data_IF_586584391876
#
_entry.id   IF_586584391876
#
_cell.length_a   1.000
_cell.length_b   1.000
_cell.length_c   1.000
_cell.angle_alpha   90.00
_cell.angle_beta   90.00
_cell.angle_gamma   90.00
#
_symmetry.space_group_name_H-M   'P 1'
#
loop_
_entity.id
_entity.type
_entity.pdbx_description
1 polymer ?
#
# COMPACT_ATOMS: atom_id res chain seq x y z
N UNK A 1 -13.85 23.73 14.11
CA UNK A 1 -15.06 23.74 14.32
C UNK A 1 -15.23 23.44 12.50
N UNK A 2 -14.66 23.98 11.06
CA UNK A 2 -14.82 23.62 9.93
C UNK A 2 -14.97 22.16 10.03
N UNK A 3 -14.19 21.11 10.49
CA UNK A 3 -13.73 19.37 10.43
C UNK A 3 -15.13 19.05 10.51
N UNK A 4 -16.26 19.45 11.65
CA UNK A 4 -17.06 18.80 12.20
C UNK A 4 -18.61 19.15 10.75
N UNK A 5 -18.06 20.19 10.28
CA UNK A 5 -19.06 20.61 8.92
C UNK A 5 -19.11 19.35 7.90
N UNK A 6 -17.83 19.40 7.59
CA UNK A 6 -18.07 18.62 6.09
C UNK A 6 -18.20 16.78 6.42
N UNK A 7 -17.70 16.41 7.40
CA UNK A 7 -18.30 15.30 7.86
C UNK A 7 -19.88 15.21 7.68
N UNK A 8 -20.39 16.06 8.18
CA UNK A 8 -22.32 15.86 8.39
C UNK A 8 -22.41 16.32 7.17
N UNK A 9 -22.09 16.78 5.71
CA UNK A 9 -22.97 16.88 4.33
C UNK A 9 -22.95 15.92 3.27
N UNK A 10 -21.93 14.61 3.92
CA UNK A 10 -21.89 13.29 3.00
C UNK A 10 -22.39 12.01 2.98
N UNK A 11 -23.02 12.18 4.42
CA UNK A 11 -24.02 10.65 5.23
C UNK A 11 -25.27 10.99 5.13
N UNK A 12 -26.05 11.19 4.14
CA UNK A 12 -27.44 11.29 3.88
C UNK A 12 -28.15 9.72 3.92
N UNK A 13 -28.48 8.89 4.87
CA UNK A 13 -28.87 7.33 4.75
C UNK A 13 -29.44 6.80 5.97
N UNK A 14 -30.45 5.57 6.25
CA UNK A 14 -30.41 5.41 7.52
C UNK A 14 -29.12 4.42 8.10
N UNK A 15 -28.68 4.78 9.33
CA UNK A 15 -27.56 4.22 9.72
C UNK A 15 -27.87 3.44 10.76
N UNK A 16 -27.83 2.08 10.22
CA UNK A 16 -27.60 0.63 11.25
C UNK A 16 -26.60 1.43 12.43
N UNK A 17 -26.89 1.58 13.75
CA UNK A 17 -26.04 2.17 15.30
C UNK A 17 -24.99 1.02 15.46
N UNK A 18 -23.90 1.40 15.90
CA UNK A 18 -22.35 1.07 15.97
C UNK A 18 -23.18 -0.95 16.77
N UNK A 19 -23.41 -0.65 17.65
CA UNK A 19 -24.27 -1.58 18.41
C UNK A 19 -24.81 -2.97 17.59
N UNK A 20 -25.59 -2.42 16.18
CA UNK A 20 -26.31 -3.36 15.33
C UNK A 20 -25.31 -4.12 14.62
N UNK A 21 -24.46 -3.09 14.18
CA UNK A 21 -23.60 -3.47 13.07
C UNK A 21 -22.84 -4.24 13.44
N UNK A 22 -22.10 -3.83 14.80
CA UNK A 22 -21.57 -5.00 15.68
C UNK A 22 -22.12 -6.63 15.65
N UNK A 23 -23.49 -6.61 16.06
CA UNK A 23 -24.70 -7.91 16.13
C UNK A 23 -24.91 -8.68 14.87
N UNK A 24 -24.44 -8.27 13.90
CA UNK A 24 -25.22 -8.39 12.58
C UNK A 24 -24.06 -9.84 12.22
N UNK A 25 -24.41 -10.57 12.87
CA UNK A 25 -23.75 -12.20 12.15
C UNK A 25 -23.01 -12.46 10.83
N UNK A 26 -23.88 -11.47 9.84
CA UNK A 26 -23.53 -12.01 8.43
C UNK A 26 -22.21 -11.29 7.86
N UNK A 27 -22.23 -9.94 9.13
CA UNK A 27 -20.57 -9.37 8.90
C UNK A 27 -19.91 -10.48 9.39
N UNK A 28 -19.87 -11.37 10.19
CA UNK A 28 -18.87 -12.39 10.98
C UNK A 28 -18.46 -13.40 9.65
N UNK A 29 -19.96 -13.79 8.71
CA UNK A 29 -19.85 -15.02 7.80
C UNK A 29 -18.77 -14.12 6.90
N UNK A 30 -19.09 -13.29 6.21
CA UNK A 30 -18.44 -12.86 5.63
C UNK A 30 -16.42 -12.54 5.75
N UNK A 31 -16.81 -12.36 7.19
CA UNK A 31 -15.11 -12.61 7.46
C UNK A 31 -14.66 -13.32 7.47
N UNK A 32 -14.93 -14.38 7.92
CA UNK A 32 -14.82 -15.90 7.98
C UNK A 32 -14.14 -16.47 6.45
N UNK A 33 -15.45 -15.84 5.41
CA UNK A 33 -15.08 -16.52 4.13
C UNK A 33 -14.10 -15.61 3.67
N UNK A 34 -14.11 -14.46 3.68
CA UNK A 34 -12.60 -13.45 3.54
C UNK A 34 -11.01 -13.41 3.89
N UNK A 35 -11.10 -14.37 5.30
CA UNK A 35 -10.10 -14.91 5.94
C UNK A 35 -9.56 -16.05 5.59
N UNK A 36 -10.52 -17.18 5.20
CA UNK A 36 -10.56 -18.35 4.77
C UNK A 36 -9.55 -18.11 3.55
N UNK A 37 -10.26 -17.24 1.87
CA UNK A 37 -9.83 -16.82 0.73
C UNK A 37 -8.26 -16.66 1.05
N UNK A 38 -8.00 -15.47 2.01
CA UNK A 38 -6.35 -15.19 1.98
C UNK A 38 -5.42 -16.34 2.41
N UNK A 39 -5.87 -17.07 3.56
CA UNK A 39 -5.13 -18.47 3.51
C UNK A 39 -5.16 -19.42 3.08
N UNK A 40 -5.64 -19.71 1.62
CA UNK A 40 -5.68 -20.58 0.73
C UNK A 40 -4.18 -21.04 -0.04
N UNK A 41 -4.28 -21.81 0.57
CA UNK A 41 -2.47 -22.53 0.32
C UNK A 41 -1.36 -22.32 1.75
N UNK A 42 -1.65 -21.40 2.42
CA UNK A 42 -1.40 -21.94 4.03
C UNK A 42 -1.78 -23.14 4.87
N UNK A 43 -0.65 -23.76 4.77
CA UNK A 43 -1.40 -24.74 6.32
C UNK A 43 -1.04 -23.85 7.00
N UNK A 44 -1.05 -22.98 7.65
CA UNK A 44 -1.90 -22.21 8.77
C UNK A 44 -3.18 -22.11 9.48
N UNK A 45 -4.22 -22.12 8.56
CA UNK A 45 -5.40 -22.15 7.87
C UNK A 45 -5.90 -23.95 9.18
N UNK A 46 -5.00 -25.07 8.79
CA UNK A 46 -5.98 -26.16 9.89
C UNK A 46 -4.94 -25.79 11.13
N UNK A 47 -4.14 -24.94 11.68
CA UNK A 47 -3.72 -25.02 13.24
C UNK A 47 -5.02 -24.52 13.70
N UNK A 48 -5.12 -25.72 15.02
CA UNK A 48 -6.23 -25.43 15.78
C UNK A 48 -5.96 -24.40 16.88
N UNK A 49 -6.87 -23.35 17.25
CA UNK A 49 -6.57 -22.89 18.64
C UNK A 49 -6.82 -23.58 19.76
N UNK A 50 -6.78 -22.54 20.83
CA UNK A 50 -7.03 -23.17 22.37
C UNK A 50 -8.45 -23.46 22.34
N UNK A 51 -9.18 -23.15 21.42
CA UNK A 51 -10.72 -23.80 21.27
C UNK A 51 -10.60 -24.85 20.57
N UNK A 52 -9.96 -25.43 19.86
CA UNK A 52 -10.15 -26.80 18.86
C UNK A 52 -10.38 -26.53 18.01
N UNK A 53 -10.90 -25.69 17.60
CA UNK A 53 -11.00 -25.13 16.30
C UNK A 53 -9.91 -24.29 15.17
N UNK A 54 -10.07 -24.78 14.40
CA UNK A 54 -9.07 -24.33 13.09
C UNK A 54 -9.89 -23.42 12.50
N UNK A 55 -9.33 -22.49 11.10
CA UNK A 55 -9.76 -21.51 10.21
C UNK A 55 -10.99 -22.57 9.34
N UNK A 56 -10.32 -23.42 8.95
CA UNK A 56 -10.92 -24.63 8.27
C UNK A 56 -12.08 -25.03 8.66
N UNK A 57 -11.99 -25.11 9.66
CA UNK A 57 -12.87 -25.77 10.70
C UNK A 57 -14.44 -24.56 11.12
N UNK A 58 -14.15 -23.30 10.77
CA UNK A 58 -15.01 -22.09 11.25
C UNK A 58 -15.62 -22.10 9.55
N UNK A 59 -14.82 -22.17 8.68
CA UNK A 59 -16.54 -22.38 7.37
C UNK A 59 -16.62 -23.05 7.12
N UNK A 60 -16.52 -24.24 8.03
CA UNK A 60 -17.63 -25.43 7.65
C UNK A 60 -18.81 -25.28 8.63
N UNK A 61 -18.88 -24.92 10.07
CA UNK A 61 -19.46 -24.06 11.12
C UNK A 61 -19.89 -22.66 10.81
N UNK A 62 -19.54 -21.78 9.55
CA UNK A 62 -19.99 -20.28 9.65
C UNK A 62 -20.94 -20.03 10.31
N UNK A 63 -22.05 -20.36 9.91
CA UNK A 63 -23.36 -19.52 10.55
C UNK A 63 -23.24 -19.78 12.02
N UNK A 64 -22.84 -20.72 12.66
CA UNK A 64 -22.74 -21.13 13.84
C UNK A 64 -22.02 -20.45 15.10
N UNK A 65 -20.67 -20.45 14.26
CA UNK A 65 -19.39 -19.67 14.55
C UNK A 65 -19.90 -17.93 14.20
N UNK A 66 -20.23 -17.45 13.42
CA UNK A 66 -21.05 -16.21 13.01
C UNK A 66 -21.71 -15.55 14.48
N UNK A 67 -22.54 -16.46 14.22
CA UNK A 67 -23.71 -16.14 15.83
C UNK A 67 -23.44 -16.38 17.35
N UNK A 68 -22.44 -17.01 17.37
CA UNK A 68 -21.95 -17.07 18.73
C UNK A 68 -20.58 -15.92 18.97
N UNK A 69 -20.29 -15.46 17.85
CA UNK A 69 -19.33 -14.28 17.87
C UNK A 69 -19.91 -12.83 18.45
N UNK A 70 -21.22 -13.03 17.11
CA UNK A 70 -21.94 -11.92 17.03
C UNK A 70 -22.48 -11.57 18.52
N UNK A 71 -22.88 -13.12 19.17
CA UNK A 71 -23.89 -12.64 20.37
C UNK A 71 -22.80 -12.20 21.45
N UNK A 72 -21.40 -12.93 21.57
CA UNK A 72 -20.85 -12.23 22.53
C UNK A 72 -20.49 -11.04 22.13
N UNK A 73 -20.43 -10.46 21.00
CA UNK A 73 -19.75 -9.10 21.16
C UNK A 73 -21.12 -7.96 21.45
N UNK A 74 -22.31 -8.44 21.05
CA UNK A 74 -23.38 -8.07 21.17
C UNK A 74 -23.74 -7.40 22.66
N UNK A 75 -23.17 -8.86 23.49
CA UNK A 75 -23.72 -8.63 25.25
C UNK A 75 -22.33 -7.72 25.69
N UNK A 76 -21.37 -7.87 25.13
CA UNK A 76 -20.06 -7.42 25.72
C UNK A 76 -19.35 -8.00 26.51
N UNK A 77 -19.43 -9.37 25.97
CA UNK A 77 -18.68 -10.65 26.67
C UNK A 77 -17.62 -10.90 26.11
N UNK A 78 -17.19 -10.56 25.06
CA UNK A 78 -16.15 -11.00 24.34
C UNK A 78 -14.71 -10.01 24.73
N UNK A 79 -13.91 -11.26 24.61
CA UNK A 79 -12.70 -10.20 25.43
C UNK A 79 -11.62 -10.56 23.95
N UNK A 80 -10.82 -9.70 23.31
CA UNK A 80 -9.62 -9.97 22.23
C UNK A 80 -8.86 -10.54 22.98
N UNK A 81 -7.64 -11.43 22.91
CA UNK A 81 -7.00 -12.39 23.54
C UNK A 81 -6.03 -11.64 23.22
N UNK A 82 -4.62 -11.98 24.38
CA UNK A 82 -3.24 -10.74 23.48
C UNK A 82 -2.75 -11.87 22.17
N UNK A 83 -2.03 -10.45 21.57
CA UNK A 83 -1.22 -11.13 20.31
C UNK A 83 -0.35 -11.77 20.59
N UNK A 84 0.39 -12.79 19.80
CA UNK A 84 1.71 -13.03 19.50
C UNK A 84 2.38 -11.95 18.60
N UNK A 85 3.97 -11.72 18.78
CA UNK A 85 4.95 -10.97 17.86
C UNK A 85 5.32 -11.93 17.42
N UNK A 86 5.31 -12.20 15.81
CA UNK A 86 6.27 -12.98 14.70
C UNK A 86 7.00 -11.90 13.47
N UNK A 87 8.21 -12.39 13.65
CA UNK A 87 8.85 -11.50 12.63
C UNK A 87 8.43 -12.89 11.00
N UNK A 88 8.37 -11.53 10.15
CA UNK A 88 8.32 -11.67 9.05
C UNK A 88 8.92 -10.79 8.10
N UNK A 89 9.92 -11.39 7.10
CA UNK A 89 10.43 -11.15 6.19
C UNK A 89 9.92 -10.75 4.77
N UNK A 90 9.84 -9.77 4.80
CA UNK A 90 8.97 -9.07 3.46
C UNK A 90 10.04 -7.79 2.33
N UNK A 91 10.09 -8.26 1.27
CA UNK A 91 11.00 -7.86 0.90
C UNK A 91 12.07 -7.29 0.62
N UNK A 92 12.76 -8.31 1.91
CA UNK A 92 14.69 -8.21 2.46
C UNK A 92 14.34 -7.60 4.08
N UNK A 93 13.54 -7.08 4.54
CA UNK A 93 12.77 -6.73 5.47
C UNK A 93 12.43 -6.69 6.69
N UNK A 94 13.04 -7.21 7.69
CA UNK A 94 12.19 -7.78 9.21
C UNK A 94 10.82 -6.47 8.94
N UNK A 95 9.96 -7.34 9.39
CA UNK A 95 8.59 -6.92 9.77
C UNK A 95 8.08 -7.61 10.80
N UNK A 96 7.93 -7.04 11.88
CA UNK A 96 6.96 -7.77 12.87
C UNK A 96 5.37 -7.48 13.06
N UNK A 97 4.43 -8.77 12.90
CA UNK A 97 3.41 -8.88 12.54
C UNK A 97 2.57 -9.68 13.79
N UNK A 98 1.53 -9.04 13.97
CA UNK A 98 0.73 -9.48 15.66
C UNK A 98 -0.38 -10.54 14.80
N UNK A 99 0.06 -11.64 15.62
CA UNK A 99 -0.82 -13.00 15.44
C UNK A 99 -1.85 -13.28 16.20
N UNK A 100 -3.12 -13.39 15.94
CA UNK A 100 -3.98 -13.47 17.00
C UNK A 100 -4.74 -15.12 17.00
N UNK A 101 -5.02 -15.40 17.78
CA UNK A 101 -6.65 -16.65 17.61
C UNK A 101 -7.42 -16.40 16.41
N UNK A 102 -7.93 -17.13 15.34
CA UNK A 102 -8.91 -17.18 14.13
C UNK A 102 -9.89 -16.59 15.02
N UNK A 103 -10.79 -16.40 15.80
CA UNK A 103 -12.06 -15.86 16.39
C UNK A 103 -11.32 -14.55 16.39
N UNK A 104 -10.18 -13.89 17.22
CA UNK A 104 -9.96 -12.53 17.32
C UNK A 104 -9.94 -11.93 15.66
N UNK A 105 -9.27 -12.48 14.65
CA UNK A 105 -9.24 -12.08 13.21
C UNK A 105 -10.67 -12.04 13.08
N UNK A 106 -11.66 -12.71 13.11
CA UNK A 106 -12.60 -12.47 12.55
C UNK A 106 -13.42 -11.11 13.07
N UNK A 107 -13.37 -10.89 14.73
CA UNK A 107 -13.77 -9.94 15.15
C UNK A 107 -13.03 -8.61 14.82
N UNK A 108 -11.70 -8.21 14.71
CA UNK A 108 -11.07 -7.82 14.20
C UNK A 108 -11.09 -7.17 12.67
N UNK A 109 -11.64 -8.38 11.58
CA UNK A 109 -12.62 -7.80 10.79
C UNK A 109 -13.59 -7.23 10.46
N UNK A 110 -14.95 -7.59 11.31
CA UNK A 110 -15.43 -7.20 11.43
C UNK A 110 -15.66 -5.41 11.75
N UNK A 111 -14.82 -5.48 13.07
CA UNK A 111 -15.16 -4.27 13.74
C UNK A 111 -14.02 -3.07 12.79
N UNK A 112 -13.55 -3.62 11.85
CA UNK A 112 -12.44 -2.89 10.90
C UNK A 112 -13.56 -2.15 9.61
N UNK A 113 -14.65 -3.47 9.13
CA UNK A 113 -15.33 -3.26 8.45
C UNK A 113 -16.26 -2.13 8.56
N UNK A 114 -17.01 -2.17 10.04
CA UNK A 114 -18.07 -1.28 10.10
C UNK A 114 -17.30 0.21 10.35
N UNK A 115 -16.00 0.10 10.59
CA UNK A 115 -15.38 1.60 10.70
C UNK A 115 -15.37 2.44 9.63
N UNK A 116 -14.74 1.45 8.70
CA UNK A 116 -14.63 1.52 7.02
C UNK A 116 -15.78 2.06 6.25
N UNK A 117 -16.57 1.29 6.74
CA UNK A 117 -18.26 1.91 5.88
C UNK A 117 -18.07 3.59 6.12
N UNK A 118 -18.01 4.08 7.17
CA UNK A 118 -18.03 5.27 7.55
C UNK A 118 -17.14 6.19 7.37
N UNK A 119 -16.07 6.21 7.39
CA UNK A 119 -14.22 6.20 7.10
C UNK A 119 -14.47 7.02 5.85
N UNK A 120 -14.51 5.44 4.78
CA UNK A 120 -14.39 5.88 3.65
C UNK A 120 -14.77 6.73 2.12
N UNK A 121 -16.42 7.47 2.45
CA UNK A 121 -16.64 8.94 2.03
C UNK A 121 -16.07 9.92 2.69
N UNK A 122 -15.53 9.67 4.03
CA UNK A 122 -14.74 11.04 4.69
C UNK A 122 -13.38 11.37 3.69
N UNK A 123 -12.90 10.77 3.17
CA UNK A 123 -11.11 10.56 3.24
C UNK A 123 -11.35 11.20 1.55
N UNK A 124 -10.15 11.60 1.78
CA UNK A 124 -9.69 12.36 0.42
C UNK A 124 -9.53 11.84 -0.76
N UNK A 125 -9.77 12.05 -2.11
CA UNK A 125 -9.60 11.38 -3.29
C UNK A 125 -8.34 11.35 -3.73
N UNK A 126 -7.69 11.85 -2.58
CA UNK A 126 -6.11 12.28 -3.37
C UNK A 126 -5.03 11.22 -1.98
N UNK A 127 -5.76 10.54 -1.24
CA UNK A 127 -5.47 9.53 -0.61
C UNK A 127 -5.70 7.69 -1.39
N UNK A 128 -4.34 7.52 -1.83
CA UNK A 128 -4.55 5.91 -2.35
C UNK A 128 -4.61 4.78 -2.18
N UNK A 129 -4.10 4.84 -0.37
CA UNK A 129 -3.93 3.75 0.16
C UNK A 129 -4.80 3.20 1.14
N UNK A 130 -5.11 1.71 0.59
CA UNK A 130 -6.27 1.22 1.87
C UNK A 130 -7.35 1.48 1.11
N UNK A 131 -7.86 1.94 0.46
CA UNK A 131 -9.05 2.61 -0.32
C UNK A 131 -9.64 1.19 -1.59
N UNK A 132 -11.07 0.80 -1.59
CA UNK A 132 -11.62 0.05 -2.65
C UNK A 132 -11.14 0.80 -4.19
N UNK A 133 -10.71 0.45 -4.77
CA UNK A 133 -10.62 0.93 -6.29
C UNK A 133 -9.70 1.94 -6.28
N UNK A 134 -8.82 2.43 -5.23
CA UNK A 134 -7.47 2.95 -5.53
C UNK A 134 -6.22 1.79 -5.21
N UNK A 135 -5.56 2.46 -5.81
CA UNK A 135 -4.05 1.76 -6.39
C UNK A 135 -2.99 3.01 -6.24
N UNK A 136 -1.26 2.75 -5.81
CA UNK A 136 -0.35 3.39 -6.03
C UNK A 136 -0.36 3.81 -7.34
N UNK A 137 -0.80 3.33 -8.32
CA UNK A 137 -0.64 3.90 -9.79
C UNK A 137 -1.57 4.90 -10.35
N UNK A 138 -2.36 4.83 -9.39
CA UNK A 138 -3.27 5.99 -9.99
C UNK A 138 -2.47 7.40 -9.54
N UNK A 139 -1.85 7.24 -7.94
CA UNK A 139 -1.52 8.29 -7.38
C UNK A 139 -0.19 8.57 -8.28
N UNK A 140 0.30 7.92 -8.72
CA UNK A 140 1.54 8.25 -10.30
C UNK A 140 0.97 8.82 -11.13
N UNK A 141 -0.16 8.15 -11.63
CA UNK A 141 -0.66 8.39 -12.60
C UNK A 141 -1.18 10.06 -12.35
N UNK A 142 -2.14 10.14 -11.16
CA UNK A 142 -2.39 11.53 -11.11
C UNK A 142 -1.25 13.00 -11.03
N UNK A 143 0.01 12.37 -10.31
CA UNK A 143 1.02 13.31 -10.18
C UNK A 143 1.83 13.48 -11.95
N UNK A 144 1.95 12.68 -12.57
CA UNK A 144 2.12 12.83 -13.68
C UNK A 144 1.43 13.57 -14.88
N UNK A 145 -0.34 13.60 -14.53
CA UNK A 145 -1.15 14.17 -15.17
C UNK A 145 -0.85 15.89 -14.79
N UNK A 146 -0.74 16.27 -13.22
CA UNK A 146 -0.70 17.49 -13.13
C UNK A 146 0.67 18.07 -13.46
N UNK A 147 1.63 17.27 -13.55
CA UNK A 147 3.17 17.90 -14.16
C UNK A 147 2.61 18.25 -15.54
N UNK A 148 2.05 17.66 -16.36
CA UNK A 148 1.77 18.05 -17.61
C UNK A 148 1.27 18.77 -17.81
N UNK A 149 -0.33 19.22 -17.05
CA UNK A 149 -1.03 20.37 -16.80
C UNK A 149 -0.32 21.71 -16.71
N UNK A 150 0.58 21.71 -15.23
CA UNK A 150 1.57 22.77 -15.42
C UNK A 150 2.48 22.89 -16.51
N UNK A 151 3.41 22.26 -17.17
CA UNK A 151 3.94 22.29 -18.42
C UNK A 151 3.45 22.84 -19.52
N UNK A 152 1.79 22.43 -19.47
CA UNK A 152 1.38 23.39 -20.57
C UNK A 152 0.87 24.66 -20.36
N UNK A 153 0.57 25.43 -19.38
CA UNK A 153 0.34 26.56 -18.43
C UNK A 153 1.34 27.77 -18.61
N UNK A 154 2.78 26.79 -18.50
CA UNK A 154 3.65 27.86 -18.43
C UNK A 154 4.35 28.17 -19.19
N UNK A 155 4.83 29.74 -19.31
CA UNK A 155 5.03 30.66 -20.34
C UNK A 155 6.36 30.19 -20.76
N UNK A 156 7.31 30.20 -20.03
CA UNK A 156 8.54 30.20 -20.44
C UNK A 156 9.16 28.75 -19.38
N UNK A 157 9.48 27.50 -20.27
CA UNK A 157 9.72 26.25 -19.57
C UNK A 157 11.05 26.22 -19.17
N UNK A 158 12.13 27.40 -19.50
CA UNK A 158 13.59 27.42 -19.17
C UNK A 158 13.78 27.91 -17.57
N UNK A 159 12.11 28.84 -17.05
CA UNK A 159 12.63 29.82 -15.61
C UNK A 159 11.29 29.22 -14.73
N UNK A 160 10.27 28.45 -15.55
CA UNK A 160 9.25 27.74 -14.17
C UNK A 160 9.27 26.62 -13.97
N UNK A 161 10.07 25.96 -12.96
CA UNK A 161 9.81 24.73 -12.22
C UNK A 161 9.00 23.89 -11.23
N UNK A 162 8.46 23.06 -10.52
CA UNK A 162 7.84 23.03 -9.41
C UNK A 162 8.50 22.45 -8.37
N UNK A 163 8.30 23.12 -7.25
CA UNK A 163 8.79 22.50 -5.74
C UNK A 163 7.91 21.43 -5.34
N UNK A 164 8.81 20.73 -4.95
CA UNK A 164 8.06 19.04 -4.78
C UNK A 164 8.44 18.57 -3.56
N UNK A 165 7.61 18.35 -2.55
CA UNK A 165 7.87 18.08 -1.02
C UNK A 165 7.80 16.60 -1.17
N UNK A 166 8.91 15.86 -1.00
CA UNK A 166 8.58 14.08 -0.47
C UNK A 166 8.69 13.68 0.70
N UNK A 167 8.01 13.39 1.43
CA UNK A 167 7.98 13.30 2.95
C UNK A 167 7.45 11.70 3.24
N UNK A 168 8.01 11.00 4.32
CA UNK A 168 7.63 9.50 4.41
C UNK A 168 7.73 9.98 6.15
N UNK A 169 6.59 9.24 6.71
CA UNK A 169 6.57 9.21 8.32
C UNK A 169 7.65 8.19 9.18
N UNK A 170 8.29 9.00 9.71
CA UNK A 170 9.04 7.24 10.34
C UNK A 170 8.42 6.38 10.83
N UNK A 171 8.75 5.13 10.44
CA UNK A 171 8.44 4.02 11.27
C UNK A 171 7.04 4.03 11.53
N UNK A 172 6.36 4.99 10.44
CA UNK A 172 4.45 5.12 10.91
C UNK A 172 3.76 4.20 11.77
N UNK A 173 3.60 2.81 11.08
CA UNK A 173 2.91 2.19 11.79
C UNK A 173 3.45 1.59 13.38
N UNK A 174 4.31 1.93 13.36
CA UNK A 174 5.50 1.49 15.04
C UNK A 174 5.33 2.65 15.48
N UNK A 175 5.01 3.94 15.65
CA UNK A 175 5.16 5.36 15.94
C UNK A 175 3.57 5.86 16.55
N UNK A 176 2.70 5.57 15.99
CA UNK A 176 1.57 5.99 15.77
C UNK A 176 1.54 5.91 17.67
N UNK A 177 1.18 6.55 18.36
CA UNK A 177 1.25 6.71 20.16
C UNK A 177 -0.27 6.02 20.20
N UNK A 178 0.00 4.85 21.26
CA UNK A 178 -1.56 4.48 21.96
C UNK A 178 -1.60 4.04 23.62
N UNK A 179 -0.78 5.03 24.18
CA UNK A 179 -1.40 5.85 25.80
C UNK A 179 -1.99 6.62 25.61
N UNK A 180 -2.60 6.51 26.46
CA UNK A 180 -3.61 7.31 27.69
C UNK A 180 -4.23 8.86 27.07
N UNK A 181 -2.80 9.66 26.52
CA UNK A 181 -3.13 10.31 26.08
C UNK A 181 -2.76 10.76 24.28
N UNK A 182 -2.94 9.29 24.06
CA UNK A 182 -2.64 9.52 22.53
C UNK A 182 -4.01 10.46 21.28
N UNK A 183 -3.68 11.07 20.70
CA UNK A 183 -4.64 11.61 19.58
C UNK A 183 -5.62 10.43 18.91
N UNK A 184 -4.68 9.63 18.29
CA UNK A 184 -5.90 8.72 17.86
C UNK A 184 -7.31 8.32 18.56
N UNK A 185 -7.57 8.56 19.78
CA UNK A 185 -8.46 8.23 20.73
C UNK A 185 -9.75 9.20 20.32
N UNK A 186 -9.75 10.15 20.35
CA UNK A 186 -10.59 11.30 20.01
C UNK A 186 -11.36 11.14 18.77
N UNK A 187 -10.49 10.68 17.71
CA UNK A 187 -10.30 10.60 16.22
C UNK A 187 -10.76 9.22 16.69
N UNK A 188 -10.90 7.78 17.08
CA UNK A 188 -11.93 6.78 16.84
C UNK A 188 -13.05 6.97 17.19
N UNK A 189 -12.98 7.61 18.79
CA UNK A 189 -14.66 7.59 19.48
C UNK A 189 -15.15 8.95 18.38
N UNK A 190 -14.66 9.97 17.59
CA UNK A 190 -15.70 10.37 16.51
C UNK A 190 -15.78 9.69 15.33
N UNK A 191 -15.04 9.18 15.07
CA UNK A 191 -15.75 7.98 14.12
C UNK A 191 -16.52 7.06 14.40
N UNK A 192 -16.44 6.28 15.66
CA UNK A 192 -17.22 5.50 16.47
C UNK A 192 -19.03 6.45 16.34
N UNK A 193 -19.05 7.52 16.74
CA UNK A 193 -20.00 7.84 17.03
C UNK A 193 -20.67 8.19 16.18
N UNK A 194 -19.97 8.43 15.01
CA UNK A 194 -20.96 8.73 13.21
C UNK A 194 -21.52 7.46 12.76
N UNK A 195 -20.65 5.98 13.56
CA UNK A 195 -21.83 5.00 13.40
C UNK A 195 -22.82 4.43 13.66
N UNK A 196 -22.83 5.18 15.25
CA UNK A 196 -24.12 5.23 16.22
C UNK A 196 -24.60 5.99 16.05
N UNK A 197 -24.70 6.96 15.40
CA UNK A 197 -25.86 8.07 14.57
C UNK A 197 -25.80 9.21 15.74
N UNK A 198 -26.78 10.08 15.33
CA UNK A 198 -26.99 11.20 15.99
C UNK A 198 -27.65 10.83 17.51
N UNK A 199 -27.05 11.76 18.31
CA UNK A 199 -27.57 11.26 20.01
C UNK A 199 -27.18 9.57 20.62
N UNK A 200 -26.77 8.77 20.03
CA UNK A 200 -26.12 7.90 20.47
C UNK A 200 -24.86 7.50 21.30
N UNK A 201 -25.13 7.35 22.49
CA UNK A 201 -23.47 6.81 23.04
C UNK A 201 -22.84 6.26 22.81
N UNK A 202 -21.75 5.51 22.58
CA UNK A 202 -21.07 4.45 22.61
C UNK A 202 -21.27 4.20 23.82
N UNK A 203 -21.46 2.62 23.88
CA UNK A 203 -21.84 1.62 24.94
C UNK A 203 -20.37 1.37 25.46
N UNK A 204 -20.23 1.50 26.65
CA UNK A 204 -18.62 1.10 27.25
C UNK A 204 -18.13 -0.22 26.66
N UNK A 205 -19.04 -1.22 26.53
CA UNK A 205 -18.15 -2.61 25.79
C UNK A 205 -18.11 -2.25 24.25
N UNK A 206 -18.26 -1.53 23.47
CA UNK A 206 -18.02 -1.02 22.52
C UNK A 206 -17.25 -0.35 22.39
N UNK A 207 -16.77 0.27 23.25
CA UNK A 207 -15.67 1.23 23.37
C UNK A 207 -14.40 0.82 23.44
N UNK A 208 -14.93 -0.27 24.80
CA UNK A 208 -13.58 -1.01 25.29
C UNK A 208 -13.23 -1.66 24.01
N UNK A 209 -14.12 -2.72 23.54
CA UNK A 209 -13.87 -3.67 22.23
C UNK A 209 -13.07 -2.74 21.28
N UNK A 210 -13.07 -1.65 21.00
CA UNK A 210 -12.15 -1.17 19.75
C UNK A 210 -11.23 -0.50 20.84
N UNK A 211 -11.10 -0.52 21.72
CA UNK A 211 -9.53 -0.37 22.08
C UNK A 211 -8.79 -1.47 22.19
N UNK A 212 -9.54 -2.56 22.80
CA UNK A 212 -8.69 -3.75 22.60
C UNK A 212 -8.06 -3.98 21.09
N UNK A 213 -8.73 -3.98 20.17
CA UNK A 213 -8.73 -4.02 18.85
C UNK A 213 -7.22 -3.45 18.16
N UNK A 214 -7.04 -2.03 19.06
CA UNK A 214 -6.67 -1.51 18.37
C UNK A 214 -4.97 -1.57 19.13
N UNK A 215 -5.31 -1.41 20.72
CA UNK A 215 -4.46 -1.79 21.54
C UNK A 215 -4.21 -3.04 21.97
N UNK A 216 -3.72 -3.89 21.87
CA UNK A 216 -4.02 -5.43 22.46
C UNK A 216 -2.80 -5.63 23.04
N UNK A 217 -3.53 -6.24 24.29
CA UNK A 217 -2.13 -7.15 25.27
C UNK A 217 -0.85 -8.15 24.43
N UNK A 218 0.10 -7.77 24.85
CA UNK A 218 0.63 -9.03 23.87
C UNK A 218 1.37 -9.84 25.01
N UNK A 219 1.54 -11.50 24.26
CA UNK A 219 2.28 -12.11 25.40
C UNK A 219 3.39 -12.37 24.88
N UNK A 220 4.16 -12.12 26.07
CA UNK A 220 5.36 -12.47 26.02
C UNK A 220 5.60 -13.67 25.88
N UNK A 221 7.24 -13.89 25.80
CA UNK A 221 8.10 -15.10 25.37
C UNK A 221 7.93 -15.89 26.84
N UNK A 222 7.85 -15.47 27.96
CA UNK A 222 7.69 -15.70 29.53
C UNK A 222 6.55 -16.00 29.71
N UNK A 223 5.21 -16.01 29.06
CA UNK A 223 3.99 -16.01 29.44
C UNK A 223 3.19 -15.07 29.76
N UNK A 224 4.17 -14.18 29.93
CA UNK A 224 3.35 -12.17 30.65
C UNK A 224 2.70 -11.73 29.66
N UNK A 225 1.94 -10.86 29.91
CA UNK A 225 0.86 -10.01 29.12
C UNK A 225 1.85 -8.28 29.64
N UNK A 226 2.11 -8.21 28.13
CA UNK A 226 2.45 -6.58 28.16
C UNK A 226 1.47 -6.03 27.78
N UNK A 227 1.32 -4.43 27.61
CA UNK A 227 0.51 -3.92 26.74
C UNK A 227 1.77 -2.45 26.17
N UNK A 228 1.29 -2.69 24.63
CA UNK A 228 2.02 -1.59 23.62
C UNK A 228 1.48 -0.48 23.77
N UNK A 229 2.29 0.55 23.72
CA UNK A 229 2.11 1.89 24.20
C UNK A 229 1.94 2.81 23.11
N UNK A 230 2.71 1.87 22.05
CA UNK A 230 3.66 2.82 20.33
C UNK A 230 2.76 1.65 19.58
N UNK A 231 2.62 2.02 18.13
CA UNK A 231 2.05 0.88 16.87
C UNK A 231 0.94 0.23 17.05
N UNK A 232 0.62 0.39 16.05
CA UNK A 232 -1.00 -0.16 15.88
C UNK A 232 -0.69 -2.03 15.38
N UNK A 233 -1.34 -2.64 15.10
CA UNK A 233 -1.12 -4.02 15.08
C UNK A 233 -1.21 -4.17 13.71
N UNK A 234 0.29 -4.17 13.17
CA UNK A 234 -0.24 -4.71 11.59
C UNK A 234 0.28 -5.77 11.38
N UNK A 235 -0.80 -5.42 10.13
CA UNK A 235 -1.31 -7.10 9.37
C UNK A 235 -2.72 -7.34 9.73
N UNK A 236 -3.27 -6.54 10.83
CA UNK A 236 -4.41 -6.28 11.16
C UNK A 236 -5.34 -5.41 10.26
N UNK A 237 -7.28 -5.77 9.90
CA UNK A 237 -7.48 -5.02 9.48
C UNK A 237 -7.68 -3.64 10.07
N UNK A 238 -8.10 -3.27 11.43
CA UNK A 238 -7.73 -2.33 12.14
C UNK A 238 -6.74 -1.37 11.53
N UNK A 239 -5.32 -1.82 11.59
CA UNK A 239 -4.44 -0.64 11.55
C UNK A 239 -4.85 -0.05 10.19
N UNK A 240 -5.29 -0.28 9.04
CA UNK A 240 -5.78 0.01 7.65
C UNK A 240 -6.10 1.61 8.16
N UNK A 241 -7.34 1.19 8.96
CA UNK A 241 -8.49 1.96 9.44
C UNK A 241 -7.97 3.49 10.61
N UNK A 242 -6.70 3.12 11.59
CA UNK A 242 -5.96 3.93 12.36
C UNK A 242 -5.11 4.84 11.20
N UNK A 243 -4.58 3.85 10.56
CA UNK A 243 -3.31 4.94 9.47
C UNK A 243 -4.16 5.86 8.62
N UNK A 244 -5.17 5.68 8.26
CA UNK A 244 -5.83 6.94 7.29
C UNK A 244 -6.54 7.35 7.88
N UNK A 245 -7.32 7.06 8.95
CA UNK A 245 -8.04 8.14 10.01
C UNK A 245 -6.73 9.16 10.88
N UNK A 246 -5.47 8.89 11.08
CA UNK A 246 -4.62 9.62 11.96
C UNK A 246 -3.92 10.72 11.53
N UNK A 247 -3.83 10.63 9.90
CA UNK A 247 -3.37 11.53 8.55
C UNK A 247 -4.65 11.96 7.71
N UNK A 248 -5.54 12.14 8.35
CA UNK A 248 -6.98 12.30 7.32
C UNK A 248 -6.81 14.01 7.47
N UNK A 249 -7.07 14.53 8.64
CA UNK A 249 -6.59 15.72 8.45
C UNK A 249 -5.84 16.85 7.77
N UNK A 250 -4.42 16.44 7.74
CA UNK A 250 -3.46 16.44 6.66
C UNK A 250 -3.98 16.56 5.32
N UNK A 251 -4.57 15.44 5.14
CA UNK A 251 -4.98 15.29 3.73
C UNK A 251 -6.40 16.48 3.37
N UNK A 252 -7.07 16.72 4.15
CA UNK A 252 -7.88 17.34 3.92
C UNK A 252 -7.56 19.18 3.81
N UNK A 253 -6.40 19.30 4.69
CA UNK A 253 -6.11 21.14 4.83
C UNK A 253 -5.00 21.00 3.12
N UNK A 254 -4.30 19.83 2.50
CA UNK A 254 -3.32 20.26 1.12
C UNK A 254 -4.34 19.82 0.23
N UNK A 255 -5.33 18.99 0.02
CA UNK A 255 -6.00 19.28 -0.88
C UNK A 255 -6.44 20.48 -1.43
N UNK A 256 -7.12 21.44 -0.04
CA UNK A 256 -7.84 22.22 -0.51
C UNK A 256 -6.81 23.63 -1.19
N UNK A 257 -5.95 23.41 -1.76
CA UNK A 257 -5.10 24.25 -3.07
C UNK A 257 -5.80 23.85 -3.81
N UNK A 258 -5.95 24.30 -5.09
CA UNK A 258 -6.60 23.94 -6.43
C UNK A 258 -5.40 24.12 -7.11
N UNK A 259 -4.17 25.08 -6.97
CA UNK A 259 -2.81 24.73 -7.76
C UNK A 259 -1.82 23.76 -7.28
N UNK A 260 -2.21 23.25 -6.01
CA UNK A 260 -1.25 22.34 -5.93
C UNK A 260 -1.63 20.77 -5.87
N UNK A 261 -0.61 19.87 -6.33
CA UNK A 261 -0.92 18.63 -6.19
C UNK A 261 -0.54 18.49 -4.55
N UNK A 262 -1.76 17.21 -4.44
CA UNK A 262 -1.43 16.59 -3.19
C UNK A 262 -1.39 15.03 -3.63
N UNK A 263 -0.85 14.16 -3.45
CA UNK A 263 -1.14 12.68 -3.10
C UNK A 263 -0.66 11.87 -1.98
N UNK A 264 -1.31 10.81 -1.29
CA UNK A 264 -0.36 10.27 -0.10
C UNK A 264 -0.80 8.73 -0.31
N UNK A 265 -0.04 8.02 0.02
CA UNK A 265 0.12 6.86 -0.08
C UNK A 265 1.07 5.92 1.39
N UNK A 266 -0.30 5.69 1.81
CA UNK A 266 0.35 5.30 3.67
C UNK A 266 1.10 6.39 4.68
N UNK A 267 2.28 6.25 4.46
CA UNK A 267 3.29 7.33 5.00
C UNK A 267 4.08 7.45 4.05
N UNK A 268 3.80 7.72 2.86
CA UNK A 268 4.27 8.67 1.78
C UNK A 268 3.78 9.67 1.39
N UNK A 269 4.07 10.62 1.59
CA UNK A 269 3.50 12.14 1.11
C UNK A 269 4.01 12.63 0.07
N UNK A 270 3.37 13.33 -1.02
CA UNK A 270 3.88 14.02 -2.32
C UNK A 270 3.15 15.50 -2.22
N UNK A 271 3.74 16.30 -1.92
CA UNK A 271 3.02 17.65 -2.34
C UNK A 271 4.05 18.82 -3.34
N UNK A 272 3.14 19.24 -4.40
CA UNK A 272 3.81 20.39 -5.15
C UNK A 272 3.07 21.59 -5.51
N UNK A 273 4.02 22.64 -5.79
CA UNK A 273 3.28 23.64 -6.25
C UNK A 273 4.43 24.51 -6.65
N UNK A 274 3.62 25.45 -8.00
CA UNK A 274 4.87 26.56 -8.30
C UNK A 274 5.20 27.27 -7.81
N UNK A 275 4.60 27.51 -6.38
CA UNK A 275 5.59 29.03 -5.81
C UNK A 275 6.22 28.44 -4.42
N UNK A 276 7.04 28.62 -4.41
CA UNK A 276 8.56 28.49 -3.21
C UNK A 276 8.15 28.97 -1.83
N UNK A 277 6.97 29.84 -2.11
CA UNK A 277 6.81 30.55 -0.43
C UNK A 277 5.83 29.74 0.07
N UNK A 278 4.71 29.06 -1.06
CA UNK A 278 3.77 28.24 -0.44
C UNK A 278 4.42 26.65 0.14
N UNK A 279 5.53 26.09 -0.67
CA UNK A 279 5.80 25.09 -0.67
C UNK A 279 6.72 24.95 0.52
N UNK A 280 7.56 26.32 1.20
CA UNK A 280 8.34 26.57 2.52
C UNK A 280 7.14 26.49 3.20
N UNK A 281 6.22 27.61 3.63
CA UNK A 281 5.21 27.45 4.25
C UNK A 281 4.36 25.80 4.67
N UNK A 282 3.81 25.08 3.58
CA UNK A 282 3.34 23.93 3.76
C UNK A 282 4.90 23.06 4.44
N UNK A 283 6.23 22.95 4.05
CA UNK A 283 7.15 22.35 4.77
C UNK A 283 7.17 22.01 6.08
N UNK A 284 7.36 23.49 6.56
CA UNK A 284 7.05 24.11 8.11
C UNK A 284 5.70 23.67 8.57
N UNK A 285 4.54 23.55 8.02
CA UNK A 285 3.55 23.67 8.59
C UNK A 285 3.30 21.96 9.28
N UNK A 286 3.83 20.93 8.00
CA UNK A 286 3.75 19.69 7.86
C UNK A 286 4.70 19.34 9.21
N UNK A 287 5.84 19.36 9.17
CA UNK A 287 6.57 19.52 10.67
C UNK A 287 5.72 19.67 11.79
N UNK A 288 5.54 20.96 12.10
CA UNK A 288 4.21 21.27 13.22
C UNK A 288 3.29 20.07 13.27
N UNK A 289 2.65 20.07 12.77
CA UNK A 289 1.23 18.88 12.55
C UNK A 289 1.73 17.36 12.42
N UNK A 290 3.12 17.44 11.74
CA UNK A 290 3.28 16.31 12.53
C UNK A 290 3.50 15.94 13.93
N UNK A 291 4.32 16.59 14.73
CA UNK A 291 4.60 16.80 16.21
C UNK A 291 3.59 16.73 16.86
N UNK A 292 2.39 17.55 16.50
CA UNK A 292 1.04 17.82 17.37
C UNK A 292 0.71 16.09 17.50
N UNK A 293 1.17 15.56 16.05
CA UNK A 293 0.32 14.15 16.17
C UNK A 293 1.43 13.26 16.79
N UNK A 294 2.41 13.48 17.48
CA UNK A 294 3.20 12.95 18.13
C UNK A 294 4.40 12.09 16.91
N UNK A 295 4.28 12.45 15.81
CA UNK A 295 5.17 11.50 14.80
C UNK A 295 6.23 12.69 14.30
N UNK A 296 7.25 11.96 13.65
CA UNK A 296 8.05 12.71 12.68
C UNK A 296 8.49 12.17 11.56
N UNK A 297 9.27 13.00 10.56
CA UNK A 297 9.79 12.24 9.11
C UNK A 297 10.73 11.64 9.68
N UNK A 298 10.77 10.84 8.39
CA UNK A 298 12.66 10.39 8.70
C UNK A 298 13.31 11.49 7.89
N UNK A 299 14.54 11.65 8.64
CA UNK A 299 15.69 12.46 7.79
C UNK A 299 16.08 12.23 6.83
N UNK A 300 16.08 10.65 6.32
CA UNK A 300 16.55 9.76 5.01
C UNK A 300 15.54 10.44 4.26
N UNK A 301 14.51 10.49 4.27
CA UNK A 301 13.82 10.31 3.37
C UNK A 301 12.51 11.70 3.13
N UNK A 302 13.26 13.02 3.26
CA UNK A 302 12.87 14.19 3.74
C UNK A 302 13.48 14.81 2.26
N UNK A 303 12.89 14.80 1.50
CA UNK A 303 13.55 15.83 0.02
C UNK A 303 12.67 16.64 -0.69
N UNK A 304 13.39 18.11 -0.45
CA UNK A 304 12.72 19.22 -1.28
C UNK A 304 13.02 19.42 -2.34
N UNK A 305 12.48 18.98 -3.38
CA UNK A 305 13.42 19.43 -5.03
C UNK A 305 12.43 20.62 -5.64
N UNK A 306 13.51 20.57 -6.47
CA UNK A 306 12.74 21.86 -7.73
C UNK A 306 13.07 20.58 -9.10
N UNK A 307 11.74 20.52 -9.44
CA UNK A 307 11.83 19.71 -10.74
C UNK A 307 11.82 20.75 -11.78
N UNK A 308 12.74 20.84 -12.60
CA UNK A 308 12.39 21.60 -13.62
C UNK A 308 12.93 20.34 -15.02
N UNK A 309 13.13 20.76 -16.86
CA UNK A 309 13.41 19.82 -17.70
C UNK A 309 15.33 19.85 -17.71
N UNK A 310 15.66 21.08 -17.04
CA UNK A 310 17.91 20.72 -16.72
C UNK A 310 17.71 20.41 -15.81
N UNK A 311 16.95 20.33 -14.85
CA UNK A 311 17.67 19.84 -13.20
C UNK A 311 18.40 21.02 -12.81
N UNK A 312 17.38 22.31 -12.99
CA UNK A 312 18.43 23.61 -12.69
C UNK A 312 18.31 23.40 -10.83
N UNK A 313 18.94 24.08 -10.18
CA UNK A 313 18.76 24.43 -8.70
C UNK A 313 17.96 25.58 -8.69
N UNK A 314 17.06 25.75 -7.46
CA UNK A 314 16.13 26.93 -7.52
C UNK A 314 16.94 28.10 -7.18
N UNK A 315 16.56 29.21 -7.39
CA UNK A 315 17.25 30.48 -6.95
C UNK A 315 16.02 31.26 -5.62
N UNK A 316 15.02 30.77 -5.48
CA UNK A 316 14.08 31.02 -4.54
C UNK A 316 13.71 30.26 -3.27
N UNK A 317 14.84 29.38 -3.37
CA UNK A 317 14.60 28.13 -2.79
C UNK A 317 15.99 27.11 -2.73
N UNK A 318 16.73 28.16 -1.96
CA UNK A 318 18.25 27.10 -2.09
C UNK A 318 18.46 25.71 -1.58
N UNK A 319 17.66 25.27 -0.40
CA UNK A 319 17.49 24.29 -0.15
C UNK A 319 16.65 23.06 -1.16
N UNK A 320 16.31 23.31 -1.98
CA UNK A 320 15.27 22.74 -3.05
C UNK A 320 15.83 22.54 -3.95
N UNK A 321 16.42 21.13 -3.97
CA UNK A 321 17.77 20.41 -4.98
C UNK A 321 17.00 20.24 -6.18
N UNK A 322 17.70 21.03 -7.08
CA UNK A 322 17.67 20.90 -8.56
C UNK A 322 17.26 19.06 -9.06
N UNK A 323 16.05 18.93 -9.58
CA UNK A 323 15.93 17.69 -10.28
C UNK A 323 15.38 17.28 -11.66
N UNK A 324 15.56 16.17 -12.66
CA UNK A 324 14.57 16.38 -13.96
C UNK A 324 13.80 15.27 -13.61
N UNK A 325 14.01 14.98 -12.49
CA UNK A 325 12.65 13.73 -12.03
C UNK A 325 12.22 13.47 -10.50
N UNK A 326 10.95 13.55 -10.34
CA UNK A 326 10.84 12.99 -8.99
C UNK A 326 10.45 11.86 -9.10
N UNK A 327 11.15 10.56 -7.93
CA UNK A 327 10.89 9.88 -7.39
C UNK A 327 9.82 9.60 -6.50
N UNK A 328 8.50 9.03 -6.97
CA UNK A 328 7.36 8.48 -5.81
C UNK A 328 7.18 6.82 -6.04
N UNK A 329 6.22 6.59 -5.20
CA UNK A 329 6.21 4.89 -5.11
C UNK A 329 6.94 3.88 -5.99
N UNK A 330 7.94 3.92 -5.99
CA UNK A 330 8.92 3.02 -6.86
C UNK A 330 9.26 3.74 -8.07
N UNK A 331 8.35 4.81 -8.79
CA UNK A 331 8.42 4.99 -10.17
C UNK A 331 9.23 6.65 -9.98
N UNK A 332 9.73 6.89 -11.38
CA UNK A 332 9.89 8.82 -11.77
C UNK A 332 9.28 9.11 -12.71
N UNK A 333 9.14 10.17 -12.52
CA UNK A 333 8.13 11.42 -13.01
C UNK A 333 8.94 12.33 -13.58
N UNK A 334 9.26 12.97 -14.99
CA UNK A 334 10.31 13.93 -15.30
C UNK A 334 9.06 15.07 -15.58
N UNK A 335 9.84 15.95 -16.16
CA UNK A 335 8.76 17.60 -15.81
C UNK A 335 7.92 17.49 -17.15
N UNK A 336 8.30 16.44 -17.99
CA UNK A 336 6.93 16.47 -19.36
C UNK A 336 6.05 15.37 -18.97
N UNK A 337 5.93 14.70 -17.32
CA UNK A 337 4.95 14.26 -16.69
C UNK A 337 5.37 12.72 -17.87
N UNK A 338 6.21 12.29 -18.06
CA UNK A 338 6.66 11.11 -18.36
C UNK A 338 6.54 10.15 -17.15
N UNK A 339 6.32 8.94 -17.20
CA UNK A 339 6.45 8.11 -16.04
C UNK A 339 7.86 6.76 -16.28
N UNK A 340 8.39 6.95 -15.73
CA UNK A 340 9.36 5.54 -15.69
C UNK A 340 9.73 4.79 -14.44
N UNK A 341 9.98 3.63 -14.57
CA UNK A 341 10.17 2.78 -13.34
C UNK A 341 11.47 3.19 -12.75
N UNK A 342 11.47 3.54 -11.22
CA UNK A 342 12.64 3.90 -10.71
C UNK A 342 13.83 2.93 -11.15
N UNK A 343 14.65 3.39 -10.67
CA UNK A 343 16.28 2.76 -10.68
C UNK A 343 16.28 1.25 -9.67
N UNK A 344 16.17 1.56 -8.45
CA UNK A 344 16.02 0.57 -7.60
C UNK A 344 15.14 -0.47 -7.81
N UNK A 345 14.17 -0.26 -8.33
CA UNK A 345 13.41 -1.21 -8.60
C UNK A 345 13.57 -2.43 -10.07
N UNK A 346 14.22 -1.52 -10.84
CA UNK A 346 14.80 -2.11 -12.00
C UNK A 346 15.71 -3.19 -11.54
N UNK A 347 16.30 -2.54 -10.56
CA UNK A 347 17.64 -3.26 -10.34
C UNK A 347 17.02 -4.53 -9.64
N UNK A 348 16.27 -4.27 -8.56
CA UNK A 348 15.73 -5.32 -7.85
C UNK A 348 15.02 -6.44 -8.78
N UNK A 349 14.20 -5.95 -9.69
CA UNK A 349 13.78 -6.91 -10.29
C UNK A 349 14.43 -7.44 -11.80
N UNK A 350 15.76 -6.93 -11.99
CA UNK A 350 16.36 -8.36 -12.91
C UNK A 350 17.41 -8.74 -11.97
N UNK A 351 17.89 -8.46 -10.58
CA UNK A 351 18.43 -9.59 -9.77
C UNK A 351 18.14 -10.31 -9.48
N UNK A 352 16.12 -10.57 -9.12
CA UNK A 352 15.26 -11.77 -8.93
C UNK A 352 15.36 -12.24 -9.97
N UNK A 353 14.83 -11.97 -11.49
CA UNK A 353 14.48 -12.78 -12.61
C UNK A 353 16.10 -13.11 -12.95
N UNK A 354 17.02 -12.94 -12.48
CA UNK A 354 18.63 -13.30 -12.68
C UNK A 354 18.53 -14.61 -11.69
N UNK A 355 18.33 -14.74 -10.14
CA UNK A 355 18.22 -15.65 -8.89
C UNK A 355 17.22 -16.34 -9.74
N UNK A 356 15.95 -16.63 -10.11
CA UNK A 356 14.97 -17.61 -10.54
C UNK A 356 15.43 -17.90 -11.86
N UNK A 357 15.89 -17.09 -12.94
CA UNK A 357 16.22 -17.96 -14.13
C UNK A 357 17.68 -19.41 -13.96
N UNK A 358 18.67 -18.84 -13.44
CA UNK A 358 19.80 -19.39 -12.71
C UNK A 358 19.59 -21.05 -11.59
N UNK A 359 18.43 -20.55 -10.88
CA UNK A 359 18.01 -21.86 -10.37
C UNK A 359 17.17 -22.49 -11.01
N UNK A 360 16.75 -21.90 -11.80
CA UNK A 360 15.34 -23.13 -12.72
C UNK A 360 16.28 -23.79 -13.82
N UNK A 361 17.56 -23.26 -14.35
CA UNK A 361 18.39 -23.65 -15.36
C UNK A 361 19.41 -24.57 -14.72
N UNK A 362 19.87 -24.42 -13.50
CA UNK A 362 20.60 -25.88 -13.20
C UNK A 362 19.63 -26.88 -12.60
N UNK A 363 18.42 -26.26 -11.63
CA UNK A 363 17.30 -27.62 -11.56
C UNK A 363 17.19 -28.72 -13.09
N UNK A 364 17.12 -28.27 -13.92
CA UNK A 364 16.95 -28.39 -15.21
C UNK A 364 18.55 -28.60 -16.30
N UNK A 365 19.54 -28.51 -15.70
CA UNK A 365 20.99 -28.87 -16.45
C UNK A 365 21.15 -30.06 -17.46
N UNK A 366 20.05 -31.16 -17.48
CA UNK A 366 20.36 -32.78 -17.78
C UNK A 366 19.36 -32.45 -19.50
N UNK A 367 18.76 -31.47 -18.88
CA UNK A 367 17.11 -31.38 -20.01
C UNK A 367 17.83 -30.57 -21.39
N UNK A 368 17.17 -30.74 -22.18
CA UNK A 368 17.17 -30.05 -23.20
C UNK A 368 17.02 -29.37 -23.61
N UNK A 369 17.85 -28.04 -24.18
CA UNK A 369 17.98 -26.49 -24.34
C UNK A 369 16.59 -26.10 -24.21
N UNK A 370 15.67 -26.28 -25.47
CA UNK A 370 14.02 -25.83 -25.57
C UNK A 370 13.25 -26.16 -24.12
N UNK A 371 13.60 -26.94 -23.18
CA UNK A 371 12.72 -27.62 -22.40
C UNK A 371 13.08 -26.53 -20.84
N UNK A 372 14.33 -26.48 -21.12
CA UNK A 372 15.23 -25.70 -20.12
C UNK A 372 14.51 -23.92 -20.29
N UNK A 373 14.51 -23.60 -21.51
CA UNK A 373 14.70 -22.79 -21.92
C UNK A 373 12.90 -22.43 -21.39
N UNK A 374 11.98 -23.08 -21.79
CA UNK A 374 10.65 -22.76 -21.60
C UNK A 374 10.62 -22.97 -19.73
N UNK A 375 10.63 -23.46 -19.12
CA UNK A 375 10.97 -23.70 -17.45
C UNK A 375 11.47 -22.25 -16.97
N UNK A 376 12.45 -21.89 -17.17
CA UNK A 376 13.00 -20.51 -17.16
C UNK A 376 12.15 -19.72 -17.72
N UNK A 377 11.44 -19.48 -18.96
CA UNK A 377 10.64 -18.24 -19.39
C UNK A 377 9.15 -18.18 -18.63
N UNK A 378 8.53 -19.61 -18.04
CA UNK A 378 7.70 -19.77 -17.69
C UNK A 378 7.73 -19.11 -16.06
N UNK A 379 9.10 -19.60 -15.48
CA UNK A 379 9.41 -18.90 -13.86
C UNK A 379 9.73 -17.34 -13.99
N UNK A 380 9.72 -16.89 -15.38
CA UNK A 380 10.11 -15.42 -15.16
C UNK A 380 8.35 -14.90 -15.69
N UNK A 381 7.57 -15.24 -16.35
CA UNK A 381 6.38 -15.08 -16.55
C UNK A 381 5.73 -15.02 -14.86
N UNK A 382 5.87 -15.74 -14.22
CA UNK A 382 4.99 -16.06 -13.20
C UNK A 382 5.51 -14.98 -12.21
N UNK A 383 7.02 -13.82 -12.22
CA UNK A 383 7.52 -13.20 -11.71
C UNK A 383 6.83 -12.02 -12.34
N UNK A 384 6.52 -11.60 -13.30
CA UNK A 384 5.66 -10.58 -13.22
C UNK A 384 4.64 -10.55 -13.89
N UNK A 385 3.85 -11.75 -13.65
CA UNK A 385 2.15 -11.70 -13.78
C UNK A 385 1.85 -11.73 -11.98
N UNK A 386 2.88 -12.05 -11.23
CA UNK A 386 2.68 -11.61 -9.58
C UNK A 386 2.13 -10.31 -9.16
N UNK A 387 1.34 -10.18 -8.50
CA UNK A 387 0.84 -8.95 -7.36
C UNK A 387 1.66 -9.39 -6.25
N UNK A 388 3.15 -9.52 -6.27
CA UNK A 388 3.98 -9.60 -5.37
C UNK A 388 3.78 -8.43 -4.35
N UNK A 389 4.29 -8.74 -3.13
CA UNK A 389 4.36 -8.17 -2.11
C UNK A 389 5.83 -7.71 -2.21
N UNK A 390 6.78 -8.59 -2.80
CA UNK A 390 8.24 -8.37 -2.79
C UNK A 390 8.25 -7.01 -3.98
N UNK A 391 8.12 -7.12 -4.81
CA UNK A 391 7.99 -6.05 -5.76
C UNK A 391 7.40 -4.63 -5.70
N UNK A 392 6.14 -4.68 -4.83
CA UNK A 392 5.47 -3.67 -4.16
C UNK A 392 4.74 -3.11 -5.55
N UNK A 393 3.80 -4.45 -6.03
CA UNK A 393 2.89 -4.24 -7.01
C UNK A 393 3.63 -3.88 -8.91
N UNK A 394 4.88 -4.70 -9.08
CA UNK A 394 5.72 -4.40 -10.06
C UNK A 394 5.00 -5.42 -11.14
N UNK A 395 3.37 -5.99 -11.44
CA UNK A 395 3.08 -6.93 -12.25
C UNK A 395 2.80 -5.63 -13.51
N UNK A 396 2.95 -6.84 -14.28
CA UNK A 396 3.15 -5.85 -15.76
C UNK A 396 1.74 -5.38 -16.57
N UNK A 397 0.49 -5.69 -15.58
CA UNK A 397 -0.55 -5.07 -15.73
C UNK A 397 -0.66 -3.71 -15.51
N UNK A 398 0.20 -3.70 -13.57
CA UNK A 398 0.40 -2.29 -13.20
C UNK A 398 0.89 -1.51 -14.06
N UNK A 399 2.22 -1.99 -14.12
CA UNK A 399 3.25 -0.97 -14.95
C UNK A 399 2.91 -0.83 -16.33
N UNK A 400 2.30 -1.71 -16.83
CA UNK A 400 1.31 -0.95 -18.44
C UNK A 400 0.66 -0.05 -17.66
N UNK A 401 -0.03 -0.06 -16.79
CA UNK A 401 -1.04 1.06 -16.52
C UNK A 401 -0.45 2.65 -16.62
N UNK A 402 0.63 2.59 -16.37
CA UNK A 402 1.39 4.15 -15.32
C UNK A 402 1.93 4.01 -16.21
N UNK A 403 3.28 3.49 -16.48
CA UNK A 403 5.06 3.45 -17.28
C UNK A 403 4.76 4.01 -18.78
N UNK A 404 4.78 5.35 -18.67
CA UNK A 404 4.73 6.00 -20.33
C UNK A 404 6.11 6.15 -21.53
N UNK A 405 7.22 5.62 -20.55
CA UNK A 405 8.73 5.53 -21.03
C UNK A 405 8.53 4.37 -21.97
N UNK A 406 8.40 4.28 -22.83
CA UNK A 406 8.68 3.34 -23.93
C UNK A 406 10.40 2.58 -24.20
N UNK A 407 10.81 3.76 -24.01
CA UNK A 407 12.75 3.16 -24.20
C UNK A 407 12.70 2.45 -22.71
N UNK A 408 12.79 2.72 -21.76
CA UNK A 408 13.06 1.73 -20.77
C UNK A 408 11.86 0.50 -20.83
N UNK A 409 11.37 0.56 -21.02
CA UNK A 409 10.18 -0.75 -21.15
C UNK A 409 11.21 -2.18 -22.17
N UNK A 410 11.84 -1.35 -23.51
CA UNK A 410 11.55 -2.27 -24.53
C UNK A 410 13.30 -2.29 -23.68
N UNK A 411 14.02 -1.57 -23.05
CA UNK A 411 15.46 -2.40 -22.69
C UNK A 411 15.58 -3.04 -21.48
N UNK A 412 14.54 -3.23 -20.91
CA UNK A 412 14.15 -4.01 -19.72
C UNK A 412 13.46 -5.59 -20.41
N UNK A 413 12.68 -5.31 -21.41
CA UNK A 413 12.45 -6.25 -22.37
C UNK A 413 13.80 -7.35 -23.00
N UNK A 414 15.00 -6.58 -23.57
CA UNK A 414 15.98 -6.86 -23.39
C UNK A 414 16.90 -7.53 -22.34
N UNK A 415 16.65 -6.52 -21.60
CA UNK A 415 17.72 -7.76 -20.35
C UNK A 415 16.96 -8.86 -19.76
N UNK A 416 15.69 -8.91 -19.58
CA UNK A 416 14.78 -9.94 -19.07
C UNK A 416 15.23 -11.31 -20.32
N UNK A 417 15.23 -10.91 -21.85
CA UNK A 417 15.67 -11.78 -22.75
C UNK A 417 17.00 -12.39 -22.79
N UNK A 418 17.62 -11.55 -22.10
CA UNK A 418 19.45 -11.95 -21.76
C UNK A 418 19.86 -12.62 -21.00
N UNK A 419 18.91 -12.28 -19.93
CA UNK A 419 18.81 -13.23 -18.47
C UNK A 419 18.44 -14.73 -18.97
N UNK A 420 17.66 -14.84 -19.55
CA UNK A 420 17.14 -16.29 -19.94
C UNK A 420 18.19 -16.68 -20.92
N UNK A 421 18.47 -15.82 -21.66
CA UNK A 421 19.71 -16.50 -22.90
C UNK A 421 20.64 -17.16 -22.15
N UNK A 422 21.33 -16.07 -21.03
CA UNK A 422 22.38 -16.54 -20.44
C UNK A 422 22.54 -18.01 -19.41
N UNK A 423 21.19 -17.85 -18.79
CA UNK A 423 20.75 -18.67 -17.65
C UNK A 423 20.85 -20.25 -18.40
N UNK A 424 20.12 -20.06 -19.78
CA UNK A 424 20.11 -21.72 -20.50
C UNK A 424 21.47 -21.97 -20.94
N UNK A 425 21.97 -21.18 -21.77
CA UNK A 425 23.16 -21.28 -22.64
C UNK A 425 24.68 -21.42 -21.51
N UNK A 426 24.86 -20.79 -20.38
CA UNK A 426 26.20 -20.48 -19.60
C UNK A 426 26.79 -19.53 -20.48
N UNK A 427 26.61 -19.05 -21.63
CA UNK A 427 27.52 -18.02 -22.25
C UNK A 427 26.70 -16.49 -21.83
N UNK A 428 27.79 -15.57 -21.63
CA UNK A 428 27.44 -14.26 -20.76
C UNK A 428 26.80 -13.54 -22.34
N UNK A 429 26.31 -12.46 -22.20
CA UNK A 429 26.21 -11.39 -22.62
C UNK A 429 25.58 -11.47 -24.27
N UNK A 430 26.18 -11.00 -25.39
CA UNK A 430 25.98 -11.11 -26.54
C UNK A 430 25.93 -12.53 -27.19
N UNK A 431 27.18 -13.31 -26.76
CA UNK A 431 26.81 -14.74 -27.02
C UNK A 431 25.79 -15.62 -26.94
N UNK A 432 25.18 -15.72 -25.65
CA UNK A 432 24.33 -16.22 -25.41
C UNK A 432 23.05 -16.43 -26.30
N UNK A 433 23.18 -15.23 -27.18
CA UNK A 433 21.97 -14.57 -28.07
C UNK A 433 22.39 -15.57 -29.82
N UNK A 434 23.51 -16.05 -29.76
CA UNK A 434 24.26 -16.80 -31.09
C UNK A 434 23.45 -17.94 -30.80
N UNK A 435 23.55 -18.55 -29.58
CA UNK A 435 23.15 -19.72 -29.36
C UNK A 435 21.54 -20.24 -29.69
N UNK A 436 20.78 -18.91 -28.66
CA UNK A 436 19.33 -18.51 -28.35
C UNK A 436 18.77 -17.45 -28.73
N UNK A 437 18.42 -17.18 -30.12
CA UNK A 437 18.54 -15.77 -30.50
C UNK A 437 16.80 -15.37 -30.28
N UNK A 438 16.59 -14.33 -29.66
CA UNK A 438 16.13 -13.21 -29.05
C UNK A 438 14.10 -13.77 -29.60
N UNK A 439 14.22 -14.01 -30.83
CA UNK A 439 13.12 -14.32 -31.86
C UNK A 439 12.65 -15.69 -31.09
N UNK A 440 13.51 -16.34 -30.54
CA UNK A 440 13.52 -17.98 -29.79
C UNK A 440 11.93 -17.67 -28.58
N UNK A 441 13.13 -17.03 -27.85
CA UNK A 441 13.21 -16.22 -26.71
C UNK A 441 11.30 -15.94 -26.13
N UNK A 442 11.37 -14.88 -27.16
CA UNK A 442 9.81 -14.01 -27.42
C UNK A 442 8.41 -14.68 -27.97
N UNK A 443 9.13 -15.58 -29.36
CA UNK A 443 7.63 -15.89 -30.04
C UNK A 443 7.62 -17.52 -29.80
N UNK A 444 8.35 -17.97 -29.36
CA UNK A 444 8.69 -19.62 -28.89
C UNK A 444 8.48 -20.47 -27.87
N UNK A 445 9.24 -19.43 -26.69
CA UNK A 445 9.35 -19.57 -25.33
C UNK A 445 8.06 -18.57 -25.05
N UNK A 446 7.51 -18.04 -25.33
CA UNK A 446 6.36 -17.11 -24.98
C UNK A 446 6.82 -16.04 -23.41
N UNK A 447 8.13 -15.60 -23.42
CA UNK A 447 8.50 -14.62 -22.63
C UNK A 447 8.00 -12.98 -22.93
N UNK A 448 6.94 -12.95 -22.15
CA UNK A 448 5.68 -11.73 -22.05
C UNK A 448 6.43 -10.32 -22.59
N UNK A 449 6.21 -9.56 -23.53
CA UNK A 449 6.90 -8.20 -23.72
C UNK A 449 6.19 -7.15 -22.87
N UNK A 450 6.62 -6.11 -21.86
CA UNK A 450 6.17 -4.30 -21.04
C UNK A 450 5.73 -4.15 -22.10
N UNK A 451 6.63 -4.08 -23.37
CA UNK A 451 6.17 -2.94 -23.88
C UNK A 451 4.93 -3.18 -24.78
N UNK A 452 5.17 -4.20 -25.56
CA UNK A 452 3.71 -4.66 -25.97
C UNK A 452 2.44 -4.70 -24.59
N UNK A 453 2.73 -4.98 -23.72
CA UNK A 453 1.64 -5.28 -22.49
C UNK A 453 1.05 -4.01 -22.35
N UNK A 454 1.88 -2.81 -22.12
CA UNK A 454 1.90 -1.58 -21.75
C UNK A 454 1.09 -0.63 -23.24
N UNK A 455 1.38 -1.11 -24.61
CA UNK A 455 0.65 -0.18 -25.87
C UNK A 455 -0.61 -1.04 -25.89
N UNK A 456 -1.21 -2.39 -25.24
CA UNK A 456 -2.40 -2.79 -25.72
C UNK A 456 -3.03 -1.94 -24.35
N UNK A 457 -2.77 -2.08 -23.52
CA UNK A 457 -3.26 -1.10 -22.27
C UNK A 457 -3.49 -0.08 -22.67
N UNK A 458 -3.09 1.06 -23.18
CA UNK A 458 -3.21 2.46 -23.57
C UNK A 458 -4.39 2.25 -24.74
N UNK A 459 -4.37 1.25 -25.54
CA UNK A 459 -5.40 1.62 -26.69
C UNK A 459 -6.75 0.90 -26.38
N UNK A 460 -6.78 0.08 -25.20
CA UNK A 460 -8.30 -0.39 -24.71
C UNK A 460 -8.71 1.06 -23.93
N UNK A 461 -8.00 1.55 -23.36
CA UNK A 461 -8.25 3.51 -22.41
C UNK A 461 -8.43 4.39 -23.55
N UNK A 462 -7.91 4.05 -24.84
CA UNK A 462 -8.06 5.37 -25.75
C UNK A 462 -9.45 5.10 -26.66
N UNK A 463 -10.19 3.84 -26.56
CA UNK A 463 -11.33 3.37 -26.57
C UNK A 463 -12.38 3.46 -25.75
N UNK A 464 -12.28 3.29 -24.85
CA UNK A 464 -13.20 3.78 -23.76
C UNK A 464 -13.36 5.07 -23.06
#
# INVERSE_FOLDING_TARGET
>A
MAVRDSLQRRLGGGRVGLAAALADHRRYETAIDRLHQRHIGDSSRYALTQEGVSLSGMVLHRGSVARLLARSVASGEYRIGPAALREIRVSGKRRVVFAYAPFDLVVHAVVAGVLSEVLEPTLSDRLYSYRSGCAWADAVADFARYVRQHGRQRQDPRTRGLYVLRRDVDAYTDSIPLDAVSPLWPMLRQLAQHVAGRGDDIRSADWDLLVAVTRPGLLGDDGGLATRLRGVPTGQPIATVAFNLYLRDIDEVLVADQAAFYGRYSDDLLFAHPDAAVARSVSAWLDDRLAELRLRFGDKKRRDLYLTGAGRASTEWLDARGTTSVPFLGMRVDMEGRVAIGDAKVRALLREAQRRARNVARSLEDAALDVRGRAVVRSLTQLLDMEDHYLQGASVPLLARVVTDRSQLRSLDLSLARIVATAVTGDPGPAAFRRVPYRVIRAEWGLPSLHRARDRSFAQRGAA
#
